data_IF_811256166365
#
_entry.id   IF_811256166365
#
_cell.length_a   1.000
_cell.length_b   1.000
_cell.length_c   1.000
_cell.angle_alpha   90.00
_cell.angle_beta   90.00
_cell.angle_gamma   90.00
#
_symmetry.space_group_name_H-M   'P 1'
#
loop_
_entity.id
_entity.type
_entity.pdbx_description
1 polymer ?
#
# COMPACT_ATOMS: atom_id res chain seq x y z
N UNK A 1 -15.34 -18.10 12.03
CA UNK A 1 -14.28 -16.70 12.08
C UNK A 1 -14.33 -15.86 10.90
N UNK A 2 -15.25 -14.47 10.86
CA UNK A 2 -15.22 -13.73 9.38
C UNK A 2 -13.82 -13.46 9.11
N UNK A 3 -13.29 -13.84 7.71
CA UNK A 3 -11.96 -13.30 7.17
C UNK A 3 -12.47 -12.01 6.94
N UNK A 4 -12.13 -10.84 7.31
CA UNK A 4 -12.22 -9.51 6.95
C UNK A 4 -11.69 -9.24 5.87
N UNK A 5 -11.33 -7.67 5.66
CA UNK A 5 -10.44 -7.29 4.18
C UNK A 5 -9.62 -5.88 5.06
N UNK A 6 -8.27 -5.81 4.49
CA UNK A 6 -7.47 -4.31 4.92
C UNK A 6 -8.18 -3.64 3.37
N UNK A 7 -7.51 -2.45 3.74
CA UNK A 7 -7.48 -1.37 2.20
C UNK A 7 -6.29 -0.74 2.17
N UNK A 8 -5.40 -0.89 1.28
CA UNK A 8 -4.11 0.23 1.23
C UNK A 8 -4.42 1.04 0.28
N UNK A 9 -4.13 2.07 0.80
CA UNK A 9 -4.14 3.25 -0.23
C UNK A 9 -2.76 4.23 -0.46
N UNK A 10 -2.65 4.55 -1.37
CA UNK A 10 -1.55 5.87 -1.72
C UNK A 10 -2.11 7.21 -2.41
N UNK A 11 -1.50 8.01 -1.35
CA UNK A 11 -2.36 9.51 -2.08
C UNK A 11 -1.19 10.11 -2.24
N UNK A 12 -1.25 11.28 -2.98
CA UNK A 12 -0.49 12.37 -3.31
C UNK A 12 -0.76 13.18 -2.10
N UNK A 13 0.59 14.34 -2.32
CA UNK A 13 0.50 15.29 -0.85
C UNK A 13 -1.10 16.65 -1.37
N UNK A 14 -1.61 16.19 -2.09
CA UNK A 14 -2.90 17.01 -2.26
C UNK A 14 -4.32 15.87 -2.00
N UNK A 15 -3.63 14.56 -1.75
CA UNK A 15 -5.15 14.50 -1.41
C UNK A 15 -5.53 13.24 -2.71
N UNK A 16 -4.53 13.21 -3.95
CA UNK A 16 -5.30 12.49 -5.47
C UNK A 16 -4.79 11.49 -4.54
N UNK A 17 -5.85 10.24 -5.19
CA UNK A 17 -5.85 8.98 -4.90
C UNK A 17 -4.76 8.00 -6.19
N UNK A 18 -3.29 7.15 -5.65
CA UNK A 18 -2.70 7.07 -7.01
C UNK A 18 -2.52 5.85 -6.77
N UNK A 19 -2.94 4.74 -5.98
CA UNK A 19 -3.51 3.45 -6.17
C UNK A 19 -4.00 3.26 -4.51
N UNK A 20 -5.04 1.35 -5.17
CA UNK A 20 -5.55 1.35 -3.86
C UNK A 20 -5.37 -0.30 -4.30
N UNK A 21 -5.19 -1.03 -3.20
CA UNK A 21 -5.44 -2.49 -3.17
C UNK A 21 -5.80 -3.18 -1.74
N UNK A 22 -7.04 -4.14 -2.12
CA UNK A 22 -7.74 -4.66 -0.85
C UNK A 22 -6.91 -6.07 -0.31
N UNK A 23 -6.98 -6.63 0.58
CA UNK A 23 -6.46 -7.94 0.87
C UNK A 23 -6.93 -8.40 1.91
N UNK A 24 -6.79 -9.90 1.92
CA UNK A 24 -7.69 -10.34 3.04
C UNK A 24 -6.64 -10.09 4.60
N UNK A 25 -7.61 -9.97 5.77
CA UNK A 25 -7.24 -9.26 6.35
C UNK A 25 -6.10 -10.07 7.67
N UNK A 26 -6.32 -11.41 7.01
CA UNK A 26 -5.30 -12.67 7.64
C UNK A 26 -3.88 -12.85 6.93
N UNK A 27 -3.66 -11.91 5.85
CA UNK A 27 -2.46 -11.73 4.80
C UNK A 27 -1.34 -10.87 5.63
N UNK A 28 0.11 -11.41 5.07
CA UNK A 28 1.32 -10.55 5.84
C UNK A 28 0.96 -9.27 5.15
N UNK A 29 0.82 -7.98 5.82
CA UNK A 29 1.22 -6.93 5.31
C UNK A 29 2.41 -6.69 4.59
N UNK A 30 3.39 -7.38 4.91
CA UNK A 30 4.61 -7.01 4.01
C UNK A 30 4.91 -7.58 2.59
N UNK A 31 4.13 -8.66 2.76
CA UNK A 31 3.90 -9.05 0.99
C UNK A 31 2.81 -8.22 0.40
N UNK A 32 1.91 -7.33 1.20
CA UNK A 32 0.92 -6.38 0.25
C UNK A 32 1.27 -5.49 -0.29
N UNK A 33 2.48 -4.67 0.39
CA UNK A 33 2.68 -3.11 0.03
C UNK A 33 3.64 -3.24 -1.16
N UNK A 34 3.78 -4.39 -1.59
CA UNK A 34 4.90 -4.31 -3.16
C UNK A 34 3.96 -3.32 -3.89
N UNK A 35 2.70 -4.29 -4.40
CA UNK A 35 1.68 -3.44 -5.37
C UNK A 35 1.36 -2.56 -5.78
N UNK A 36 1.19 -1.75 -4.90
CA UNK A 36 0.88 -0.42 -4.44
C UNK A 36 1.82 0.87 -4.75
N UNK A 37 3.17 0.35 -4.05
CA UNK A 37 4.38 1.10 -4.93
C UNK A 37 5.02 0.51 -6.33
N UNK A 38 4.48 -0.03 -6.63
CA UNK A 38 4.61 -0.16 -8.14
C UNK A 38 3.31 0.68 -8.70
N UNK A 39 2.10 0.36 -8.85
CA UNK A 39 1.39 1.31 -8.83
C UNK A 39 1.61 2.93 -8.80
N UNK A 40 2.23 3.36 -7.53
CA UNK A 40 2.55 4.18 -7.18
C UNK A 40 3.65 4.91 -8.16
N UNK A 41 4.66 4.37 -8.66
CA UNK A 41 5.40 4.27 -9.50
C UNK A 41 5.19 4.73 -10.47
N UNK A 42 4.49 3.72 -11.61
CA UNK A 42 4.06 4.26 -12.42
C UNK A 42 3.25 5.26 -12.69
N UNK A 43 2.57 5.53 -11.59
CA UNK A 43 1.33 6.83 -11.66
C UNK A 43 2.18 8.01 -12.02
N UNK A 44 3.40 8.02 -10.78
CA UNK A 44 4.22 9.37 -10.77
C UNK A 44 5.02 9.62 -11.54
N UNK A 45 6.19 8.22 -12.32
CA UNK A 45 7.33 8.60 -12.82
C UNK A 45 8.64 8.68 -11.75
N UNK A 46 8.23 8.55 -10.39
CA UNK A 46 8.71 9.03 -9.30
C UNK A 46 9.56 7.55 -8.67
N UNK A 47 10.63 7.42 -8.28
CA UNK A 47 11.50 6.51 -7.53
C UNK A 47 10.40 5.71 -6.32
N UNK A 48 9.65 4.79 -5.88
CA UNK A 48 9.06 4.61 -4.77
C UNK A 48 9.96 3.76 -3.82
N UNK A 49 10.58 3.86 -2.94
CA UNK A 49 11.01 3.14 -1.79
C UNK A 49 10.41 2.96 -0.55
N UNK A 50 10.06 1.52 0.02
CA UNK A 50 9.58 1.47 1.17
C UNK A 50 9.97 1.58 2.22
N UNK A 51 9.87 1.69 3.62
CA UNK A 51 10.63 1.88 4.22
C UNK A 51 9.71 1.47 5.80
N UNK A 52 10.02 0.93 6.75
CA UNK A 52 9.77 0.01 8.10
C UNK A 52 10.02 0.73 9.19
N UNK A 53 9.51 1.04 9.82
CA UNK A 53 9.55 1.56 11.22
C UNK A 53 9.16 0.18 12.15
N UNK A 54 10.48 0.14 12.91
CA UNK A 54 9.74 -1.15 14.03
C UNK A 54 9.10 0.22 15.38
N UNK A 55 8.61 -0.50 16.14
CA UNK A 55 7.75 -0.04 17.20
C UNK A 55 8.41 -0.55 18.55
N UNK A 56 9.59 0.20 18.68
CA UNK A 56 10.11 0.21 20.01
C UNK A 56 9.11 -0.42 21.28
#
# INVERSE_FOLDING_TARGET
RKRGSKVHMAVDTLGHLLAVHVTPADEQERAQVQRPCEDVQQATGHTVQLAWADQG
#
